data_IF_768452666906
#
_entry.id   IF_768452666906
#
_cell.length_a   1.000
_cell.length_b   1.000
_cell.length_c   1.000
_cell.angle_alpha   90.00
_cell.angle_beta   90.00
_cell.angle_gamma   90.00
#
_symmetry.space_group_name_H-M   'P 1'
#
loop_
_entity.id
_entity.type
_entity.pdbx_description
1 polymer ?
#
# COMPACT_ATOMS: atom_id res chain seq x y z
N UNK A 1 -1.59 23.13 47.18
CA UNK A 1 -1.18 23.75 46.11
C UNK A 1 -0.37 23.28 44.79
N UNK A 2 -0.52 22.04 44.78
CA UNK A 2 0.66 21.72 43.62
C UNK A 2 -0.49 20.81 43.00
N UNK A 3 -2.06 20.95 43.17
CA UNK A 3 -2.82 20.11 41.46
C UNK A 3 -2.74 21.62 40.97
N UNK A 4 -2.29 22.82 40.77
CA UNK A 4 -2.36 23.79 40.23
C UNK A 4 -1.00 24.29 39.60
N UNK A 5 -0.26 23.50 40.16
CA UNK A 5 1.10 23.24 40.09
C UNK A 5 1.75 22.31 38.74
N UNK A 6 0.89 20.91 38.56
CA UNK A 6 1.41 20.82 37.40
C UNK A 6 -0.22 19.64 37.36
N UNK A 7 0.23 19.38 35.86
CA UNK A 7 -1.02 18.64 35.01
C UNK A 7 -1.09 17.45 35.59
N UNK A 8 -2.65 17.12 36.07
CA UNK A 8 -2.53 15.36 36.24
C UNK A 8 -2.40 14.46 35.48
N UNK A 9 -1.24 13.64 35.79
CA UNK A 9 -1.12 12.53 35.19
C UNK A 9 -1.04 11.33 35.37
N UNK A 10 -1.48 10.35 34.14
CA UNK A 10 -2.16 9.13 34.80
C UNK A 10 -0.48 8.39 35.08
N UNK A 11 -1.42 7.31 36.56
CA UNK A 11 -0.37 7.19 37.26
C UNK A 11 0.29 5.86 36.44
N UNK A 12 1.71 5.36 36.59
CA UNK A 12 2.49 4.30 36.10
C UNK A 12 1.88 3.21 35.65
N UNK A 13 0.91 2.59 36.50
CA UNK A 13 0.22 1.38 36.67
C UNK A 13 -1.31 1.92 35.61
N UNK A 14 -1.56 3.06 35.84
CA UNK A 14 -2.95 3.09 34.78
C UNK A 14 -2.49 2.75 33.25
N UNK A 15 -1.29 3.58 33.20
CA UNK A 15 -0.80 3.77 31.66
C UNK A 15 -0.15 2.28 31.33
N UNK A 16 0.22 1.77 32.55
CA UNK A 16 0.38 0.10 31.60
C UNK A 16 -0.73 -1.31 31.33
N UNK A 17 -1.74 -0.48 32.22
CA UNK A 17 -2.97 -1.36 32.37
C UNK A 17 -3.82 -1.11 30.39
N UNK A 18 -3.72 0.50 30.54
CA UNK A 18 -4.18 0.70 29.52
C UNK A 18 -3.44 -0.19 27.70
N UNK A 19 -2.11 -0.05 28.25
CA UNK A 19 -1.14 -0.21 27.06
C UNK A 19 -1.60 -2.11 26.75
N UNK A 20 -1.54 -2.64 28.10
CA UNK A 20 -1.96 -4.30 28.21
C UNK A 20 -3.16 -4.46 27.70
N UNK A 21 -4.39 -3.44 27.43
CA UNK A 21 -5.46 -3.77 27.34
C UNK A 21 -6.02 -3.59 25.49
N UNK A 22 -5.18 -2.78 25.49
CA UNK A 22 -4.93 -2.44 23.60
C UNK A 22 -4.30 -3.68 23.35
N UNK A 23 -3.29 -4.11 24.07
CA UNK A 23 -2.43 -5.04 22.96
C UNK A 23 -3.43 -6.36 22.78
N UNK A 24 -3.77 -6.47 23.94
CA UNK A 24 -4.77 -7.78 24.43
C UNK A 24 -5.88 -7.61 23.26
N UNK A 25 -6.27 -6.83 23.81
CA UNK A 25 -7.84 -6.56 22.73
C UNK A 25 -7.55 -6.65 20.88
N UNK A 26 -6.35 -5.92 20.68
CA UNK A 26 -5.25 -6.20 19.12
C UNK A 26 -5.15 -7.47 18.50
N UNK A 27 -4.72 -8.07 19.73
CA UNK A 27 -4.12 -9.97 19.87
C UNK A 27 -5.60 -10.72 19.38
N UNK A 28 -6.61 -10.47 20.19
CA UNK A 28 -7.54 -10.97 20.02
C UNK A 28 -8.56 -10.87 18.97
N UNK A 29 -8.17 -9.79 18.32
CA UNK A 29 -9.18 -9.01 17.18
C UNK A 29 -8.30 -10.40 16.09
N UNK A 30 -6.87 -10.13 16.38
CA UNK A 30 -5.89 -10.81 15.11
C UNK A 30 -5.99 -12.13 15.23
N UNK A 31 -6.24 -13.27 16.73
CA UNK A 31 -6.96 -14.32 16.52
C UNK A 31 -8.20 -14.52 15.82
N UNK A 32 -9.21 -13.47 16.51
CA UNK A 32 -10.70 -14.37 15.67
C UNK A 32 -10.88 -14.13 14.11
N UNK A 33 -10.09 -12.65 13.96
CA UNK A 33 -10.65 -12.12 12.20
C UNK A 33 -9.13 -12.33 11.24
N UNK A 34 -8.12 -12.45 11.71
CA UNK A 34 -6.98 -12.78 11.19
C UNK A 34 -6.95 -13.74 9.72
N UNK A 35 -7.48 -14.97 9.80
CA UNK A 35 -7.70 -16.09 8.76
C UNK A 35 -8.89 -15.40 7.83
N UNK A 36 -9.98 -15.26 8.31
CA UNK A 36 -10.99 -14.48 7.03
C UNK A 36 -10.39 -13.07 6.51
N UNK A 37 -9.53 -12.33 7.06
CA UNK A 37 -8.66 -11.14 6.31
C UNK A 37 -7.85 -11.62 5.92
N UNK A 38 -6.73 -12.59 5.95
CA UNK A 38 -5.63 -13.12 4.85
C UNK A 38 -6.52 -14.03 3.88
N UNK A 39 -7.45 -14.54 4.14
CA UNK A 39 -8.41 -15.22 2.90
C UNK A 39 -9.17 -14.51 1.88
N UNK A 40 -9.59 -13.12 2.32
CA UNK A 40 -10.13 -12.26 1.62
C UNK A 40 -8.88 -11.30 0.81
N UNK A 41 -7.79 -11.48 1.55
CA UNK A 41 -6.53 -10.62 0.72
C UNK A 41 -6.28 -11.92 -0.47
N UNK A 42 -6.03 -13.10 -0.03
CA UNK A 42 -5.45 -14.34 -0.82
C UNK A 42 -5.20 -14.33 -2.24
N UNK A 43 -6.54 -13.63 -3.18
CA UNK A 43 -7.13 -14.14 -4.32
C UNK A 43 -5.81 -12.51 -5.19
N UNK A 44 -6.05 -11.75 -4.50
CA UNK A 44 -5.33 -10.43 -4.91
C UNK A 44 -4.12 -10.46 -5.03
N UNK A 45 -3.42 -11.50 -3.79
CA UNK A 45 -2.10 -11.94 -3.17
C UNK A 45 -1.32 -12.66 -4.43
N UNK A 46 -2.82 -13.58 -4.88
CA UNK A 46 -2.36 -14.96 -6.16
C UNK A 46 -2.20 -14.22 -7.16
N UNK A 47 -3.18 -13.30 -7.80
CA UNK A 47 -3.30 -12.01 -9.24
C UNK A 47 -1.53 -11.39 -9.28
N UNK A 48 -1.30 -10.40 -7.84
CA UNK A 48 0.04 -9.90 -7.14
C UNK A 48 1.34 -10.64 -7.99
N UNK A 49 1.46 -11.96 -7.48
CA UNK A 49 2.57 -13.01 -7.62
C UNK A 49 2.32 -13.70 -9.30
N UNK A 50 1.57 -13.39 -9.67
CA UNK A 50 0.97 -14.29 -10.99
C UNK A 50 1.49 -13.61 -11.44
N UNK A 51 1.27 -12.05 -11.69
CA UNK A 51 1.71 -10.53 -12.73
C UNK A 51 3.13 -10.46 -12.46
N UNK A 52 3.57 -10.35 -11.28
CA UNK A 52 4.89 -10.48 -11.08
C UNK A 52 6.08 -11.25 -11.87
N UNK A 53 5.74 -12.77 -11.57
CA UNK A 53 6.23 -14.00 -11.96
C UNK A 53 6.15 -13.37 -13.82
N UNK A 54 5.00 -13.16 -14.50
CA UNK A 54 4.82 -12.99 -15.77
C UNK A 54 5.65 -12.02 -16.32
N UNK A 55 5.67 -10.80 -15.59
CA UNK A 55 7.03 -9.92 -16.03
C UNK A 55 8.25 -10.17 -15.82
N UNK A 56 8.71 -10.50 -14.90
CA UNK A 56 9.89 -11.47 -14.76
C UNK A 56 10.20 -12.52 -15.86
N UNK A 57 9.29 -13.72 -15.71
CA UNK A 57 9.47 -14.17 -17.04
C UNK A 57 9.38 -14.01 -18.42
N UNK A 58 8.95 -13.24 -18.43
CA UNK A 58 8.67 -12.31 -19.90
C UNK A 58 10.20 -11.68 -20.52
N UNK A 59 10.97 -12.00 -21.58
CA UNK A 59 11.66 -11.27 -22.36
C UNK A 59 12.21 -10.07 -21.83
N UNK A 60 13.12 -9.47 -21.54
CA UNK A 60 13.44 -8.23 -21.34
C UNK A 60 13.22 -7.58 -22.60
N UNK A 61 13.65 -8.11 -24.11
CA UNK A 61 13.29 -6.71 -24.87
C UNK A 61 12.10 -6.61 -25.26
N UNK A 62 10.51 -7.92 -24.73
CA UNK A 62 9.25 -7.56 -24.66
C UNK A 62 9.03 -6.77 -24.35
N UNK A 63 9.36 -6.49 -22.79
CA UNK A 63 9.36 -5.72 -21.54
C UNK A 63 9.28 -4.43 -22.07
N UNK A 64 10.64 -4.06 -22.79
CA UNK A 64 11.47 -2.95 -23.11
C UNK A 64 10.06 -2.06 -24.08
N UNK A 65 10.32 -3.31 -25.13
CA UNK A 65 9.22 -2.34 -26.25
C UNK A 65 7.80 -2.01 -25.64
N UNK A 66 7.12 -2.94 -24.66
CA UNK A 66 5.99 -2.47 -24.11
C UNK A 66 5.94 -0.98 -23.73
N UNK A 67 6.99 -0.58 -22.93
CA UNK A 67 7.31 0.52 -22.41
C UNK A 67 7.38 1.61 -22.65
N UNK A 68 8.42 0.72 -24.18
CA UNK A 68 8.31 2.02 -25.41
C UNK A 68 7.17 2.40 -26.09
N UNK A 69 6.09 1.69 -26.07
CA UNK A 69 4.65 1.71 -26.80
C UNK A 69 4.10 2.88 -25.73
N UNK A 70 3.87 2.18 -24.31
CA UNK A 70 3.47 3.41 -23.50
C UNK A 70 3.65 4.22 -23.59
N UNK A 71 5.03 4.91 -23.05
CA UNK A 71 5.97 5.86 -23.35
C UNK A 71 5.58 6.74 -24.46
N UNK A 72 5.42 6.13 -25.49
CA UNK A 72 4.99 7.10 -26.90
C UNK A 72 3.33 7.23 -26.74
N UNK A 73 2.84 6.68 -26.22
CA UNK A 73 1.17 6.91 -26.13
C UNK A 73 0.94 8.08 -25.58
N UNK A 74 1.55 7.50 -23.59
CA UNK A 74 1.35 8.91 -22.71
C UNK A 74 2.15 10.18 -23.23
N UNK A 75 3.21 10.28 -23.76
CA UNK A 75 3.94 11.33 -23.89
C UNK A 75 3.94 12.42 -25.41
N UNK A 76 3.77 11.64 -26.95
CA UNK A 76 4.03 11.65 -27.99
C UNK A 76 5.44 12.07 -28.32
N UNK A 77 6.12 11.78 -27.55
CA UNK A 77 7.64 12.45 -27.43
C UNK A 77 8.82 11.30 -27.41
N UNK A 78 9.73 11.55 -28.74
CA UNK A 78 10.82 10.73 -28.84
C UNK A 78 11.91 10.57 -27.81
N UNK A 79 11.90 11.80 -27.09
CA UNK A 79 12.93 11.93 -26.19
C UNK A 79 12.62 10.91 -25.11
N UNK A 80 11.55 10.93 -24.59
CA UNK A 80 11.07 10.40 -23.51
C UNK A 80 11.27 8.68 -23.83
N UNK A 81 10.46 8.14 -25.09
CA UNK A 81 10.74 7.10 -25.37
C UNK A 81 11.85 6.44 -25.38
N UNK A 82 12.88 7.03 -26.19
CA UNK A 82 14.37 6.79 -25.62
C UNK A 82 15.17 7.33 -24.23
N UNK A 83 14.77 7.59 -23.90
CA UNK A 83 14.96 8.31 -22.11
C UNK A 83 14.24 6.89 -21.11
N UNK A 84 12.93 6.24 -21.58
CA UNK A 84 12.86 4.75 -20.82
C UNK A 84 13.50 3.76 -21.53
N UNK A 85 13.74 3.21 -22.57
CA UNK A 85 14.78 2.77 -23.04
C UNK A 85 15.87 2.57 -22.37
N UNK A 86 17.01 3.50 -22.46
CA UNK A 86 18.21 3.59 -21.86
C UNK A 86 17.99 3.30 -20.30
N UNK A 87 16.91 4.11 -19.68
CA UNK A 87 17.13 3.59 -18.28
C UNK A 87 16.66 2.51 -17.95
N UNK A 88 15.52 1.80 -18.60
CA UNK A 88 15.84 0.65 -18.36
C UNK A 88 16.96 -0.86 -18.97
N UNK A 89 17.30 -0.60 -19.67
CA UNK A 89 18.51 -1.12 -19.91
C UNK A 89 19.92 -0.82 -18.99
N UNK A 90 20.12 0.58 -18.69
CA UNK A 90 21.31 0.68 -17.14
C UNK A 90 20.53 -0.07 -15.90
N UNK A 91 19.33 -0.01 -15.56
CA UNK A 91 18.73 -0.74 -14.66
C UNK A 91 18.73 -2.40 -14.73
N UNK A 92 19.09 -2.69 -16.46
CA UNK A 92 19.44 -4.29 -16.71
C UNK A 92 20.73 -4.43 -16.27
N UNK A 93 21.50 -3.75 -16.68
CA UNK A 93 22.89 -3.71 -16.30
C UNK A 93 23.22 -3.91 -15.37
N UNK A 94 22.92 -3.33 -14.50
CA UNK A 94 22.94 -3.39 -12.99
C UNK A 94 22.52 -4.48 -11.99
N UNK A 95 21.77 -5.18 -12.92
CA UNK A 95 21.54 -6.67 -12.22
C UNK A 95 20.05 -6.26 -11.66
N UNK A 96 19.53 -5.43 -11.86
CA UNK A 96 18.37 -4.89 -10.90
C UNK A 96 16.99 -5.19 -11.86
N UNK A 97 16.83 -5.68 -12.42
CA UNK A 97 15.93 -6.22 -13.89
C UNK A 97 14.54 -6.75 -12.71
N UNK A 98 14.80 -8.28 -11.86
CA UNK A 98 14.08 -8.16 -11.26
C UNK A 98 13.22 -7.49 -10.38
N UNK A 99 14.02 -7.36 -9.34
CA UNK A 99 14.09 -5.84 -8.23
C UNK A 99 12.81 -4.80 -9.26
N UNK A 100 12.94 -4.85 -10.63
CA UNK A 100 12.41 -3.52 -11.17
C UNK A 100 10.85 -4.22 -11.34
N UNK A 101 10.85 -4.97 -11.94
CA UNK A 101 9.71 -6.16 -12.45
C UNK A 101 8.77 -6.13 -11.49
N UNK A 102 9.42 -6.51 -10.09
CA UNK A 102 8.47 -6.60 -8.85
C UNK A 102 8.02 -5.13 -8.12
N UNK A 103 8.67 -4.53 -8.02
CA UNK A 103 8.20 -3.03 -7.95
C UNK A 103 7.38 -2.29 -8.93
N UNK A 104 7.49 -2.82 -10.51
CA UNK A 104 6.22 -2.35 -11.31
C UNK A 104 5.03 -3.36 -11.14
N UNK A 105 5.59 -4.33 -10.75
CA UNK A 105 4.14 -5.10 -10.51
C UNK A 105 3.36 -4.61 -9.27
N UNK A 106 3.83 -4.41 -7.91
CA UNK A 106 3.12 -4.13 -6.87
C UNK A 106 2.81 -3.04 -7.15
N UNK A 107 3.41 -1.88 -7.72
CA UNK A 107 2.82 -0.32 -8.00
C UNK A 107 1.67 -0.70 -9.03
N UNK A 108 1.74 -1.31 -10.09
CA UNK A 108 0.94 -1.37 -11.17
C UNK A 108 -0.40 -1.80 -10.59
N UNK A 109 -0.46 -3.21 -9.36
CA UNK A 109 -1.46 -3.28 -8.94
C UNK A 109 -2.46 -2.83 -8.17
N UNK A 110 -1.09 -1.99 -6.73
CA UNK A 110 -2.10 -1.15 -5.96
C UNK A 110 -2.80 0.19 -6.54
N UNK A 111 -1.99 1.00 -7.88
CA UNK A 111 -2.72 1.64 -8.90
C UNK A 111 -3.84 1.45 -9.20
N UNK A 112 -4.00 0.32 -9.85
CA UNK A 112 -5.38 -0.19 -10.45
C UNK A 112 -6.22 -0.22 -9.31
N UNK A 113 -5.69 -0.91 -8.03
CA UNK A 113 -7.13 -0.90 -7.27
C UNK A 113 -7.49 0.36 -6.82
N UNK A 114 -6.65 0.91 -6.45
CA UNK A 114 -6.49 2.40 -6.14
C UNK A 114 -7.74 3.40 -6.72
N UNK A 115 -7.76 2.92 -8.62
CA UNK A 115 -8.47 3.58 -9.66
C UNK A 115 -10.06 3.03 -9.35
N UNK A 116 -9.80 1.70 -9.49
CA UNK A 116 -11.30 1.06 -9.29
C UNK A 116 -11.80 1.09 -8.06
N UNK A 117 -11.39 1.53 -7.35
CA UNK A 117 -12.25 1.58 -5.84
C UNK A 117 -12.03 3.19 -5.56
N UNK A 118 -10.97 4.28 -5.60
CA UNK A 118 -11.24 5.46 -5.64
C UNK A 118 -11.88 6.26 -6.32
N UNK A 119 -12.23 5.97 -7.26
CA UNK A 119 -12.53 7.14 -8.27
C UNK A 119 -14.61 6.79 -7.81
N UNK A 120 -15.01 5.52 -8.00
CA UNK A 120 -16.49 5.22 -7.57
C UNK A 120 -16.61 5.92 -6.30
N UNK A 121 -15.72 5.60 -5.22
CA UNK A 121 -16.26 6.41 -4.05
C UNK A 121 -15.89 7.95 -4.00
N UNK A 122 -14.76 8.49 -4.99
CA UNK A 122 -14.45 9.40 -4.76
C UNK A 122 -15.99 10.03 -5.91
N UNK A 123 -16.49 9.63 -7.00
CA UNK A 123 -17.81 10.16 -7.48
C UNK A 123 -18.95 10.15 -6.40
N UNK A 124 -19.03 9.16 -5.83
CA UNK A 124 -20.20 9.47 -4.28
C UNK A 124 -20.10 10.41 -3.53
N UNK A 125 -18.79 10.45 -2.76
CA UNK A 125 -18.63 11.69 -1.85
C UNK A 125 -18.93 12.88 -2.64
N UNK A 126 -18.65 12.78 -4.27
CA UNK A 126 -19.05 14.56 -4.79
C UNK A 126 -20.54 14.15 -4.84
N UNK A 127 -21.15 13.42 -4.12
CA UNK A 127 -23.04 13.53 -4.97
C UNK A 127 -23.43 13.50 -3.59
N UNK A 128 -22.50 13.37 -2.29
CA UNK A 128 -23.64 13.65 -0.70
C UNK A 128 -22.61 14.14 0.33
N UNK A 129 -23.06 14.99 0.64
CA UNK A 129 -22.78 15.94 1.66
C UNK A 129 -22.03 14.62 2.93
N UNK A 130 -23.33 14.14 3.53
CA UNK A 130 -22.96 12.75 3.94
C UNK A 130 -21.94 11.98 4.28
N UNK A 131 -21.74 11.51 2.93
CA UNK A 131 -20.72 10.51 2.52
C UNK A 131 -19.18 11.27 2.56
N UNK A 132 -19.53 12.33 2.08
CA UNK A 132 -18.02 13.18 1.90
C UNK A 132 -17.40 13.11 3.67
N UNK A 133 -18.91 13.91 4.43
CA UNK A 133 -17.98 14.08 6.14
C UNK A 133 -17.84 12.81 6.82
N UNK A 134 -17.91 11.58 6.63
CA UNK A 134 -17.90 10.13 6.90
C UNK A 134 -16.77 9.64 6.66
N UNK A 135 -16.45 10.13 4.85
CA UNK A 135 -15.07 9.70 4.18
C UNK A 135 -13.68 10.26 4.61
N UNK A 136 -13.73 11.84 4.40
CA UNK A 136 -13.14 12.69 4.56
C UNK A 136 -12.00 12.11 5.61
N UNK A 137 -12.66 12.25 7.51
CA UNK A 137 -11.44 11.83 8.34
C UNK A 137 -10.88 10.71 7.84
N UNK A 138 -11.21 9.76 7.44
CA UNK A 138 -10.80 8.51 7.05
C UNK A 138 -9.18 8.62 6.63
N UNK A 139 -9.73 9.47 5.12
CA UNK A 139 -8.76 9.92 4.21
C UNK A 139 -7.50 10.57 4.80
N UNK A 140 -7.76 11.64 5.78
CA UNK A 140 -7.24 12.33 6.34
C UNK A 140 -6.21 11.79 7.30
N UNK A 141 -6.35 10.47 7.65
CA UNK A 141 -5.49 9.80 8.90
C UNK A 141 -5.02 8.99 8.09
N UNK A 142 -5.24 8.29 6.85
CA UNK A 142 -4.59 7.70 5.77
C UNK A 142 -3.67 7.73 5.33
N UNK A 143 -3.81 9.73 4.85
CA UNK A 143 -2.62 10.50 4.16
C UNK A 143 -1.75 10.71 5.04
N UNK A 144 -1.98 11.33 6.30
CA UNK A 144 -0.79 11.97 7.38
C UNK A 144 -0.71 10.80 8.52
N UNK A 145 -0.63 9.57 8.60
CA UNK A 145 -0.25 8.73 9.23
C UNK A 145 1.16 8.38 8.58
N UNK A 146 2.65 7.89 9.30
CA UNK A 146 3.67 7.93 8.41
C UNK A 146 3.69 6.38 8.24
N UNK A 147 3.89 5.99 7.23
CA UNK A 147 3.74 4.58 6.97
C UNK A 147 4.11 3.48 7.69
N UNK A 148 5.42 3.51 8.38
CA UNK A 148 5.71 2.58 9.28
C UNK A 148 5.25 2.22 10.01
N UNK A 149 4.00 3.15 10.90
CA UNK A 149 2.80 3.22 12.03
C UNK A 149 2.03 2.22 11.56
N UNK A 150 1.33 2.40 10.34
CA UNK A 150 0.20 1.30 10.25
C UNK A 150 0.54 -0.02 9.52
N UNK A 151 2.32 -0.29 9.12
CA UNK A 151 2.60 -1.16 8.71
C UNK A 151 2.72 -2.24 10.03
N UNK A 152 2.94 -2.14 11.16
CA UNK A 152 3.05 -2.78 12.10
C UNK A 152 1.96 -4.02 12.47
N UNK A 153 0.72 -2.96 12.52
CA UNK A 153 -0.74 -3.68 13.00
C UNK A 153 -1.02 -4.62 11.47
N UNK A 154 -0.47 -4.28 10.37
CA UNK A 154 -1.24 -5.16 9.24
C UNK A 154 -0.27 -6.41 9.08
N UNK A 155 1.27 -6.11 9.50
CA UNK A 155 1.71 -7.51 9.77
C UNK A 155 1.83 -8.22 10.56
N UNK A 156 1.19 -7.95 11.48
CA UNK A 156 0.59 -8.44 13.05
C UNK A 156 -0.74 -9.23 12.80
N UNK A 157 -1.37 -8.66 11.55
CA UNK A 157 -2.86 -9.63 11.08
C UNK A 157 -2.67 -9.92 10.06
N UNK A 158 -1.70 -9.61 9.11
CA UNK A 158 -1.72 -10.83 7.83
C UNK A 158 -0.50 -11.56 7.57
N UNK A 159 0.70 -10.84 8.50
CA UNK A 159 1.41 -12.18 8.21
C UNK A 159 2.89 -10.99 7.57
N UNK A 160 3.96 -11.70 7.22
CA UNK A 160 5.20 -11.36 6.54
C UNK A 160 4.66 -11.16 5.31
N UNK A 161 4.43 -10.56 4.24
CA UNK A 161 4.60 -10.84 2.82
C UNK A 161 4.65 -9.50 1.89
N UNK A 162 3.64 -9.83 0.84
CA UNK A 162 3.81 -8.44 -0.56
C UNK A 162 2.24 -7.99 -0.31
N UNK A 163 1.35 -8.67 0.49
CA UNK A 163 0.00 -8.48 0.63
C UNK A 163 0.23 -6.57 1.94
N UNK A 164 1.21 -6.82 2.61
CA UNK A 164 1.31 -5.69 3.91
C UNK A 164 2.04 -4.59 2.90
N UNK A 165 2.54 -4.63 1.85
CA UNK A 165 3.93 -4.16 0.95
C UNK A 165 2.56 -3.18 0.27
N UNK A 166 1.41 -3.77 -0.63
CA UNK A 166 0.73 -3.41 -1.38
C UNK A 166 -0.69 -2.40 -0.49
N UNK A 167 -0.75 -2.95 1.16
CA UNK A 167 -1.61 -2.14 1.52
C UNK A 167 -0.70 -0.37 1.95
N UNK A 168 0.38 -0.48 1.77
CA UNK A 168 1.58 0.47 2.19
C UNK A 168 1.49 1.41 1.44
N UNK A 169 1.51 1.49 -0.40
CA UNK A 169 2.00 1.97 -1.70
C UNK A 169 0.52 2.97 -1.63
#
# INVERSE_FOLDING_TARGET
MEIFDNFPTMGRQDLRDFKNAIDSSFREFSRVYGENLENFFEPLLFFLIWFEKCLISAPWPLIIFVIAVLAWVGSKSWYIVIGCIVAFLIIGYFGMWENTMATIAIISVATFLCILFGIPIGIWMAKSDRVRSAFTPLLDVMQTIPSFVYLIPVVMLLGIGKVPGLLAV
#
